data_IF_394825376350
#
_entry.id   IF_394825376350
#
_cell.length_a   1.000
_cell.length_b   1.000
_cell.length_c   1.000
_cell.angle_alpha   90.00
_cell.angle_beta   90.00
_cell.angle_gamma   90.00
#
_symmetry.space_group_name_H-M   'P 1'
#
loop_
_entity.id
_entity.type
_entity.pdbx_description
1 polymer ?
#
# COMPACT_ATOMS: atom_id res chain seq x y z
N UNK A 1 -7.93 -7.24 -14.62
CA UNK A 1 -6.52 -8.13 -13.27
C UNK A 1 -7.74 -8.59 -12.66
N UNK A 2 -7.29 -9.85 -12.19
CA UNK A 2 -8.06 -10.43 -11.01
C UNK A 2 -7.94 -10.12 -9.83
N UNK A 3 -8.77 -10.31 -8.75
CA UNK A 3 -9.22 -9.51 -7.23
C UNK A 3 -7.65 -10.62 -6.52
N UNK A 4 -8.14 -12.00 -6.97
CA UNK A 4 -6.84 -12.81 -6.10
C UNK A 4 -5.38 -12.35 -6.59
N UNK A 5 -5.17 -11.73 -7.54
CA UNK A 5 -3.55 -11.33 -7.35
C UNK A 5 -3.10 -9.87 -6.84
N UNK A 6 -4.22 -9.22 -6.24
CA UNK A 6 -3.35 -8.55 -4.64
C UNK A 6 -3.20 -9.11 -4.13
N UNK A 7 -3.31 -10.46 -3.24
CA UNK A 7 -2.68 -12.01 -2.49
C UNK A 7 -1.07 -11.59 -2.84
N UNK A 8 -0.49 -11.37 -3.92
CA UNK A 8 0.72 -11.26 -4.38
C UNK A 8 1.43 -10.28 -4.04
N UNK A 9 0.73 -9.20 -4.49
CA UNK A 9 1.20 -7.87 -4.22
C UNK A 9 2.04 -7.71 -2.21
N UNK A 10 0.62 -8.65 -1.91
CA UNK A 10 0.67 -7.86 -0.53
C UNK A 10 1.98 -8.93 0.68
N UNK A 11 2.00 -10.46 -0.56
CA UNK A 11 2.76 -10.91 -0.15
C UNK A 11 4.48 -10.48 -0.61
N UNK A 12 4.39 -9.82 -1.66
CA UNK A 12 5.88 -9.40 -1.97
C UNK A 12 6.34 -8.23 -1.19
N UNK A 13 5.41 -7.24 -0.71
CA UNK A 13 5.40 -6.33 0.05
C UNK A 13 5.92 -6.89 1.61
N UNK A 14 5.18 -7.88 2.20
CA UNK A 14 5.37 -8.54 3.50
C UNK A 14 6.90 -9.28 3.05
N UNK A 15 7.52 -9.92 2.23
CA UNK A 15 8.48 -10.43 2.17
C UNK A 15 9.62 -8.90 2.12
N UNK A 16 9.62 -8.05 1.42
CA UNK A 16 10.77 -7.33 1.49
C UNK A 16 10.41 -6.62 3.14
N UNK A 17 9.75 -6.37 3.91
CA UNK A 17 9.70 -6.05 5.37
C UNK A 17 10.06 -7.25 6.01
N UNK A 18 10.15 -8.38 5.81
CA UNK A 18 10.30 -9.16 6.16
C UNK A 18 11.62 -9.06 6.28
N UNK A 19 12.74 -8.95 4.93
CA UNK A 19 13.85 -9.36 4.41
C UNK A 19 14.22 -8.19 5.54
N UNK A 20 13.94 -6.98 5.29
CA UNK A 20 14.34 -5.67 6.03
C UNK A 20 14.64 -6.25 7.26
N UNK A 21 13.34 -6.25 8.28
CA UNK A 21 13.59 -6.96 9.44
C UNK A 21 14.76 -7.61 9.69
N UNK A 22 14.89 -8.77 9.35
CA UNK A 22 15.68 -9.87 8.84
C UNK A 22 17.06 -9.20 9.65
N UNK A 23 17.54 -8.71 8.45
CA UNK A 23 19.11 -7.32 8.20
C UNK A 23 19.13 -6.47 9.30
N UNK A 24 18.10 -6.06 9.44
CA UNK A 24 18.21 -4.56 10.66
C UNK A 24 17.64 -4.95 11.79
N UNK A 25 17.02 -5.92 12.34
CA UNK A 25 16.83 -6.72 12.92
C UNK A 25 15.22 -5.81 13.77
N UNK A 26 14.21 -6.34 14.59
CA UNK A 26 12.66 -5.85 15.12
C UNK A 26 12.86 -4.05 15.32
N UNK A 27 13.72 -3.75 15.67
CA UNK A 27 13.87 -2.49 16.31
C UNK A 27 13.95 -1.06 14.81
N UNK A 28 13.98 -1.88 13.69
CA UNK A 28 14.04 -0.91 12.55
C UNK A 28 12.59 -0.75 12.11
N UNK A 29 11.20 -1.47 12.38
CA UNK A 29 10.13 -0.88 12.32
C UNK A 29 9.68 0.21 13.13
N UNK A 30 10.81 0.74 14.19
CA UNK A 30 9.92 1.46 14.90
C UNK A 30 11.22 2.96 14.46
N UNK A 31 11.84 2.82 13.63
CA UNK A 31 12.79 3.96 13.15
C UNK A 31 12.38 4.98 12.21
N UNK A 32 11.10 3.93 11.26
CA UNK A 32 10.74 5.47 10.36
C UNK A 32 9.10 4.73 10.34
N UNK A 33 8.60 5.68 9.64
CA UNK A 33 6.61 5.73 9.68
C UNK A 33 6.67 4.95 7.99
N UNK A 34 7.85 4.60 7.56
CA UNK A 34 7.85 4.19 6.21
C UNK A 34 7.76 2.72 6.36
N UNK A 35 8.05 2.09 7.48
CA UNK A 35 8.47 0.51 7.82
C UNK A 35 7.34 0.04 8.08
N UNK A 36 6.41 0.91 9.18
CA UNK A 36 5.03 0.56 9.36
C UNK A 36 3.65 0.79 8.48
N UNK A 37 3.84 1.48 7.71
CA UNK A 37 3.10 2.12 6.58
C UNK A 37 3.24 0.62 5.85
N UNK A 38 4.00 0.43 5.27
CA UNK A 38 4.74 -0.42 3.97
C UNK A 38 4.05 -2.04 4.68
N UNK A 39 4.01 -2.45 5.98
CA UNK A 39 3.75 -3.53 6.57
C UNK A 39 1.93 -3.68 6.46
N UNK A 40 1.63 -2.30 7.02
CA UNK A 40 -0.26 -2.00 6.62
C UNK A 40 -0.45 -2.55 5.46
N UNK A 41 0.14 -1.68 4.30
CA UNK A 41 0.29 -1.64 2.71
C UNK A 41 -0.07 -3.25 2.43
N UNK A 42 1.03 -4.05 2.54
CA UNK A 42 1.35 -5.34 2.15
C UNK A 42 -0.07 -6.51 3.51
N UNK A 43 -0.65 -5.94 3.99
CA UNK A 43 -1.61 -6.79 4.71
C UNK A 43 -2.77 -6.44 4.34
N UNK A 44 -2.99 -5.12 3.95
CA UNK A 44 -4.55 -4.77 3.50
C UNK A 44 -3.91 -5.39 1.90
N UNK A 45 -3.49 -5.22 1.19
CA UNK A 45 -3.34 -6.16 -0.09
C UNK A 45 -3.34 -7.40 -0.13
N UNK A 46 -2.41 -8.23 0.46
CA UNK A 46 -2.74 -9.46 0.85
C UNK A 46 -4.35 -10.29 1.07
N UNK A 47 -4.96 -9.48 2.31
CA UNK A 47 -6.20 -9.45 2.59
C UNK A 47 -7.41 -9.23 1.49
N UNK A 48 -7.22 -7.76 0.77
CA UNK A 48 -7.60 -7.70 -0.47
C UNK A 48 -8.13 -8.74 -1.55
N UNK A 49 -6.69 -10.00 -1.89
CA UNK A 49 -6.56 -10.66 -2.54
C UNK A 49 -7.35 -11.99 -1.67
N UNK A 50 -7.52 -12.37 -0.71
CA UNK A 50 -7.97 -13.22 -0.09
C UNK A 50 -9.29 -13.56 0.64
N UNK A 51 -10.11 -11.96 0.71
CA UNK A 51 -11.29 -11.92 1.06
C UNK A 51 -12.54 -10.75 0.31
N UNK A 52 -13.35 -11.73 0.31
CA UNK A 52 -14.52 -10.25 -0.74
C UNK A 52 -14.92 -9.31 0.41
N UNK A 53 -15.02 -9.87 1.59
CA UNK A 53 -15.44 -8.70 2.71
C UNK A 53 -14.86 -9.19 3.99
N UNK A 54 -15.16 -7.92 5.25
CA UNK A 54 -14.67 -8.31 6.48
C UNK A 54 -15.94 -7.77 7.19
N UNK A 55 -16.14 -8.37 8.05
CA UNK A 55 -17.15 -8.08 8.78
C UNK A 55 -16.71 -7.37 10.40
N UNK A 56 -16.91 -6.37 11.21
CA UNK A 56 -16.68 -6.46 11.85
C UNK A 56 -17.48 -5.72 13.31
N UNK A 57 -18.36 -6.35 13.84
CA UNK A 57 -19.74 -6.13 14.14
C UNK A 57 -20.21 -5.41 13.22
N UNK A 58 -21.15 -4.16 13.67
CA UNK A 58 -22.40 -3.51 12.32
C UNK A 58 -21.11 -3.63 11.35
N UNK A 59 -20.04 -3.56 10.95
CA UNK A 59 -19.56 -2.73 9.93
C UNK A 59 -18.73 -3.99 8.88
N UNK A 60 -19.19 -3.76 7.67
CA UNK A 60 -19.19 -4.93 6.58
C UNK A 60 -17.70 -3.66 5.51
N UNK A 61 -16.36 -4.34 4.89
CA UNK A 61 -15.66 -3.57 4.75
C UNK A 61 -15.58 -4.84 3.59
N UNK A 62 -15.50 -3.90 2.48
CA UNK A 62 -15.24 -4.43 1.09
C UNK A 62 -13.67 -4.89 1.37
N UNK A 63 -13.38 -5.60 0.33
CA UNK A 63 -11.78 -5.58 -0.47
C UNK A 63 -11.42 -4.77 -1.13
N UNK A 64 -12.47 -3.63 -1.29
CA UNK A 64 -11.99 -2.50 -2.59
C UNK A 64 -11.50 -1.29 -1.74
N UNK A 65 -12.00 -1.65 -0.02
CA UNK A 65 -11.51 -0.43 0.39
C UNK A 65 -10.22 -0.87 1.43
N UNK A 66 -9.50 -2.55 1.37
CA UNK A 66 -8.50 -2.56 1.53
C UNK A 66 -8.02 -2.23 0.22
N UNK A 67 -7.96 -2.45 -0.81
CA UNK A 67 -6.76 -2.35 -1.99
C UNK A 67 -6.66 -0.75 -1.82
N UNK A 68 -7.99 0.32 -1.84
CA UNK A 68 -7.96 1.83 -1.65
C UNK A 68 -6.96 2.06 -0.40
N UNK A 69 -6.22 1.56 0.64
CA UNK A 69 -5.58 1.42 1.55
C UNK A 69 -4.30 1.38 1.23
N UNK A 70 -4.44 0.17 0.69
CA UNK A 70 -2.89 0.31 0.54
C UNK A 70 -2.43 0.70 -0.65
N UNK A 71 -3.05 1.49 -1.85
CA UNK A 71 -2.49 2.52 -2.87
C UNK A 71 -2.46 3.71 -2.04
N UNK A 72 -3.15 4.34 -1.14
CA UNK A 72 -3.00 5.34 -0.46
C UNK A 72 -1.83 5.58 0.56
N UNK A 73 -1.48 4.58 1.23
CA UNK A 73 0.12 4.05 2.03
C UNK A 73 0.94 4.28 0.70
N UNK A 74 0.91 3.61 -0.29
CA UNK A 74 2.05 3.57 -1.03
C UNK A 74 2.38 5.34 -1.39
N UNK A 75 0.93 6.41 -1.82
CA UNK A 75 0.93 7.33 -1.98
C UNK A 75 2.11 8.25 -1.23
N UNK A 76 1.31 8.21 0.37
CA UNK A 76 2.22 8.48 1.21
C UNK A 76 3.69 8.18 1.42
N UNK A 77 3.62 7.12 1.46
CA UNK A 77 5.50 6.40 1.41
C UNK A 77 6.12 6.73 0.45
N UNK A 78 5.98 6.59 -0.62
CA UNK A 78 6.99 6.98 -1.40
C UNK A 78 7.47 8.37 -1.18
N UNK A 79 6.89 9.40 -1.48
CA UNK A 79 7.40 10.41 -1.51
C UNK A 79 8.10 11.06 0.08
N UNK A 80 7.53 10.66 1.37
CA UNK A 80 7.76 10.80 2.80
C UNK A 80 8.99 10.19 2.42
N UNK A 81 9.74 9.00 2.06
CA UNK A 81 10.66 8.50 2.11
C UNK A 81 12.29 9.43 1.94
N UNK A 82 11.43 10.62 1.33
CA UNK A 82 13.00 11.85 0.70
C UNK A 82 12.42 13.37 1.37
N UNK A 83 11.02 13.35 2.01
CA UNK A 83 10.41 14.14 2.39
C UNK A 83 11.38 15.09 3.24
N UNK A 84 11.95 14.42 4.52
CA UNK A 84 13.15 15.09 5.13
C UNK A 84 13.74 15.74 5.25
N UNK A 85 14.34 15.38 3.99
CA UNK A 85 15.93 15.79 3.11
C UNK A 85 15.88 16.98 2.87
N UNK A 86 14.46 16.94 1.85
CA UNK A 86 13.58 18.11 0.78
C UNK A 86 13.32 19.29 1.83
N UNK A 87 12.68 18.93 3.21
CA UNK A 87 12.06 19.84 4.30
C UNK A 87 13.06 20.59 4.69
N UNK A 88 14.40 19.56 4.97
CA UNK A 88 15.40 20.28 5.38
C UNK A 88 16.17 20.99 4.66
N UNK A 89 16.12 21.55 3.57
CA UNK A 89 16.91 21.72 2.45
C UNK A 89 18.12 21.19 2.11
N UNK A 90 18.63 20.06 2.85
CA UNK A 90 19.58 19.62 2.05
C UNK A 90 19.75 18.17 1.29
N UNK A 91 18.88 17.90 0.21
CA UNK A 91 18.47 17.24 -0.52
C UNK A 91 19.06 17.24 -1.82
N UNK A 92 19.91 16.39 -1.97
CA UNK A 92 20.93 15.98 -3.32
C UNK A 92 19.62 16.01 -4.65
N UNK A 93 20.17 16.67 -5.59
CA UNK A 93 19.53 16.20 -6.95
C UNK A 93 18.99 14.90 -7.44
N UNK A 94 19.42 14.22 -6.77
CA UNK A 94 18.65 12.52 -6.93
C UNK A 94 18.06 12.36 -5.79
N UNK A 95 17.80 13.18 -4.62
CA UNK A 95 16.75 13.16 -3.79
C UNK A 95 15.43 13.95 -4.24
N UNK A 96 15.84 15.00 -5.04
CA UNK A 96 14.46 16.17 -5.56
C UNK A 96 14.22 15.01 -6.71
N UNK A 97 14.97 14.56 -7.37
CA UNK A 97 14.17 13.27 -8.52
C UNK A 97 13.33 12.10 -7.95
N UNK A 98 14.40 11.48 -6.93
CA UNK A 98 13.24 10.61 -6.42
C UNK A 98 12.14 11.01 -5.76
N UNK A 99 11.68 12.25 -5.11
CA UNK A 99 11.15 13.07 -4.40
C UNK A 99 9.85 12.99 -5.63
N UNK A 100 9.87 13.78 -6.46
CA UNK A 100 9.14 14.46 -7.29
C UNK A 100 8.74 12.89 -8.51
N UNK A 101 9.34 11.95 -8.47
CA UNK A 101 8.75 10.62 -8.93
C UNK A 101 8.23 9.82 -8.34
N UNK A 102 8.55 9.94 -7.04
CA UNK A 102 7.85 9.26 -5.88
C UNK A 102 6.42 9.87 -5.64
N UNK A 103 6.12 11.05 -5.91
CA UNK A 103 4.75 11.92 -5.47
C UNK A 103 4.09 11.51 -6.54
N UNK A 104 4.94 11.82 -7.55
CA UNK A 104 3.50 11.66 -9.34
C UNK A 104 2.95 10.06 -8.98
N UNK A 105 4.20 8.98 -9.21
CA UNK A 105 3.81 7.98 -9.17
C UNK A 105 3.27 7.64 -8.08
N UNK A 106 3.00 8.01 -6.79
CA UNK A 106 2.30 7.74 -5.42
C UNK A 106 1.04 8.31 -5.76
N UNK A 107 0.31 9.53 -6.51
CA UNK A 107 -0.56 10.42 -6.78
C UNK A 107 -1.50 9.51 -8.25
N UNK A 108 -0.44 8.59 -8.63
CA UNK A 108 -1.20 8.10 -10.07
C UNK A 108 -1.56 6.59 -9.49
N UNK A 109 -1.01 6.13 -7.78
CA UNK A 109 -1.34 5.29 -7.19
C UNK A 109 -2.94 5.14 -6.55
N UNK A 110 -2.92 6.71 -6.17
CA UNK A 110 -3.85 6.55 -5.33
C UNK A 110 -4.93 7.16 -6.11
N UNK A 111 -5.04 7.56 -7.40
CA UNK A 111 -5.45 7.73 -8.62
C UNK A 111 -5.96 6.10 -8.68
N UNK A 112 -5.59 5.30 -8.84
CA UNK A 112 -5.90 3.60 -9.18
C UNK A 112 -6.80 3.23 -7.94
N UNK A 113 -6.27 3.58 -6.59
CA UNK A 113 -7.06 2.98 -5.33
C UNK A 113 -8.23 3.65 -5.49
N UNK A 114 -8.71 5.05 -5.40
CA UNK A 114 -9.91 6.08 -5.31
C UNK A 114 -11.19 5.61 -6.56
N UNK A 115 -10.41 5.02 -7.96
CA UNK A 115 -11.20 4.29 -8.78
C UNK A 115 -11.27 2.99 -8.66
N UNK A 116 -11.06 2.08 -7.38
CA UNK A 116 -11.47 0.79 -7.56
C UNK A 116 -12.36 1.13 -6.58
N UNK A 117 -11.98 2.04 -5.45
CA UNK A 117 -13.20 2.00 -4.29
C UNK A 117 -14.25 2.57 -5.06
N UNK A 118 -14.17 3.54 -5.77
CA UNK A 118 -15.82 4.23 -6.42
C UNK A 118 -16.28 3.34 -7.45
N UNK A 119 -15.56 1.78 -7.62
CA UNK A 119 -16.04 1.20 -8.87
C UNK A 119 -16.20 2.01 -10.20
N UNK A 120 -15.31 2.94 -9.90
CA UNK A 120 -14.57 3.55 -11.53
C UNK A 120 -14.60 2.92 -12.85
N UNK A 121 -14.99 3.17 -14.35
CA UNK A 121 -14.70 2.18 -15.13
C UNK A 121 -13.61 2.35 -15.75
N UNK A 122 -12.80 3.31 -14.79
CA UNK A 122 -11.13 3.40 -15.80
C UNK A 122 -10.06 1.41 -15.68
N UNK A 123 -10.76 0.74 -14.73
CA UNK A 123 -10.02 0.05 -14.39
C UNK A 123 -11.01 -1.02 -13.55
N UNK A 124 -11.12 -2.24 -14.61
CA UNK A 124 -11.99 -3.53 -14.58
C UNK A 124 -11.26 -4.36 -14.21
N UNK A 125 -12.03 -4.78 -12.75
CA UNK A 125 -11.13 -6.15 -11.84
C UNK A 125 -12.10 -7.26 -11.60
N UNK A 126 -11.67 -8.49 -12.41
CA UNK A 126 -12.64 -9.61 -11.90
C UNK A 126 -12.61 -9.87 -10.63
N UNK A 127 -13.90 -9.70 -9.78
CA UNK A 127 -14.15 -10.21 -8.41
C UNK A 127 -13.74 -11.90 -8.21
N UNK A 128 -13.28 -12.59 -8.09
CA UNK A 128 -12.81 -13.75 -8.26
C UNK A 128 -12.62 -14.74 -6.86
N UNK A 129 -12.96 -14.05 -6.04
CA UNK A 129 -13.05 -14.32 -4.56
C UNK A 129 -14.12 -14.06 -3.62
N UNK A 130 -14.95 -14.94 -3.00
CA UNK A 130 -16.24 -14.96 -2.58
C UNK A 130 -16.04 -15.09 -0.89
N UNK A 131 -14.66 -15.53 -0.43
CA UNK A 131 -14.23 -15.99 0.86
C UNK A 131 -14.48 -14.87 1.27
N UNK A 132 -15.80 -14.87 2.96
CA UNK A 132 -15.96 -13.87 3.87
C UNK A 132 -15.36 -14.26 5.34
N UNK A 133 -14.72 -13.09 5.85
CA UNK A 133 -14.17 -13.11 7.35
C UNK A 133 -15.11 -12.05 8.30
N UNK A 134 -15.39 -13.08 9.71
CA UNK A 134 -16.44 -12.66 9.97
C UNK A 134 -16.57 -12.90 11.12
#
# INVERSE_FOLDING_TARGET
>A
MRQSWFRYLGLLDLLLVAGFVALFGPASLASSIVMPAMLLAGLSALLAGSVAHIALGPVTVSWRYLVGVTYALFALVLPASYLPSVLAGTAAAAEWLLFVVGTVGGLTLLFYGVDVVREGGNFEIETDVERTIG
#
